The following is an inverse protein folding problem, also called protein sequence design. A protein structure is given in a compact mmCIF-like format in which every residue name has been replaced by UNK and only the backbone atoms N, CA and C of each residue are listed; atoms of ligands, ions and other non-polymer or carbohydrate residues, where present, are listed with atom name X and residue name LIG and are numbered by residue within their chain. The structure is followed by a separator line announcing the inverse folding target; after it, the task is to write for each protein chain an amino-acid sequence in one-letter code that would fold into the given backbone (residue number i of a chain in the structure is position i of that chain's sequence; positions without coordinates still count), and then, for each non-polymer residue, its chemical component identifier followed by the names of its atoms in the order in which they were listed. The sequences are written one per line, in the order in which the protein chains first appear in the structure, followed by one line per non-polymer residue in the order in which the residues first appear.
data_IF_955055745679
#
_entry.id   IF_955055745679
#
_cell.length_a   1.000
_cell.length_b   1.000
_cell.length_c   1.000
_cell.angle_alpha   90.00
_cell.angle_beta   90.00
_cell.angle_gamma   90.00
#
_symmetry.space_group_name_H-M   'P 1'
#
loop_
_entity.id
_entity.type
_entity.pdbx_description
1 polymer ?
#
# COMPACT_ATOMS: atom_id res chain seq x y z
N UNK A 1 -6.56 14.08 18.62
CA UNK A 1 -6.56 14.53 17.10
C UNK A 1 -6.90 16.28 17.13
N UNK A 2 -6.86 17.06 15.88
CA UNK A 2 -6.22 16.37 14.47
C UNK A 2 -6.00 18.01 14.29
N UNK A 3 -5.19 18.17 13.08
CA UNK A 3 -4.64 19.40 12.39
C UNK A 3 -5.87 20.47 12.26
N UNK A 4 -7.23 19.25 11.95
CA UNK A 4 -8.65 20.32 11.27
C UNK A 4 -9.65 20.33 12.10
N UNK A 5 -9.27 20.20 13.90
CA UNK A 5 -10.92 20.09 14.52
C UNK A 5 -11.15 21.42 14.57
N UNK A 6 -12.83 21.68 14.71
CA UNK A 6 -13.25 22.54 14.38
C UNK A 6 -13.53 23.23 13.07
N UNK A 7 -12.83 22.82 12.27
CA UNK A 7 -12.80 23.21 11.05
C UNK A 7 -13.32 22.07 9.73
N UNK A 8 -14.29 21.49 9.81
CA UNK A 8 -15.08 20.48 8.86
C UNK A 8 -15.00 20.93 7.72
N UNK A 9 -14.97 22.09 7.26
CA UNK A 9 -15.70 22.47 5.92
C UNK A 9 -14.31 22.17 5.01
N UNK A 10 -13.02 22.79 6.08
CA UNK A 10 -11.65 22.64 5.32
C UNK A 10 -11.31 21.15 5.23
N UNK A 11 -11.38 20.51 5.80
CA UNK A 11 -11.35 19.13 6.12
C UNK A 11 -12.16 18.66 4.82
N UNK A 12 -13.37 18.73 5.08
CA UNK A 12 -14.31 18.21 3.71
C UNK A 12 -13.77 18.47 2.28
N UNK A 13 -13.22 19.84 2.20
CA UNK A 13 -12.76 20.27 0.97
C UNK A 13 -11.42 19.51 0.68
N UNK A 14 -10.44 19.42 1.22
CA UNK A 14 -9.15 18.80 1.39
C UNK A 14 -9.70 17.28 1.23
N UNK A 15 -10.35 16.51 1.62
CA UNK A 15 -10.36 15.46 1.39
C UNK A 15 -10.93 14.92 -0.10
N UNK A 16 -11.77 15.74 -0.22
CA UNK A 16 -12.64 15.46 -1.50
C UNK A 16 -12.13 15.87 -2.62
N UNK A 17 -10.89 16.78 -2.69
CA UNK A 17 -9.67 17.23 -3.73
C UNK A 17 -9.33 16.12 -4.01
N UNK A 18 -8.80 15.14 -2.97
CA UNK A 18 -7.78 14.02 -2.87
C UNK A 18 -8.76 12.59 -3.54
N UNK A 19 -9.78 12.84 -3.23
CA UNK A 19 -10.65 11.56 -3.55
C UNK A 19 -11.15 12.17 -5.58
N UNK A 20 -11.05 13.24 -5.20
CA UNK A 20 -11.24 13.13 -6.85
C UNK A 20 -10.25 12.87 -7.38
N UNK A 21 -8.73 13.59 -7.37
CA UNK A 21 -7.91 12.85 -8.30
C UNK A 21 -7.40 11.41 -8.16
N UNK A 22 -8.17 10.35 -7.40
CA UNK A 22 -7.71 9.25 -6.97
C UNK A 22 -9.15 9.13 -8.77
N UNK A 23 -10.69 9.50 -8.12
CA UNK A 23 -11.61 8.81 -9.16
C UNK A 23 -11.12 9.32 -10.66
N UNK A 24 -10.65 10.57 -10.92
CA UNK A 24 -9.92 10.91 -12.06
C UNK A 24 -8.49 10.07 -12.49
N UNK A 25 -8.39 9.89 -11.96
CA UNK A 25 -7.27 8.30 -11.90
C UNK A 25 -7.28 7.23 -12.63
N UNK A 26 -8.93 6.58 -12.00
CA UNK A 26 -9.86 5.46 -12.25
C UNK A 26 -10.23 5.38 -13.52
N UNK A 27 -10.73 6.81 -13.73
CA UNK A 27 -11.62 6.75 -15.08
C UNK A 27 -10.66 6.73 -16.37
N UNK A 28 -9.49 6.80 -16.15
CA UNK A 28 -8.61 6.96 -17.49
C UNK A 28 -8.53 5.72 -17.72
N UNK A 29 -8.72 4.31 -16.36
CA UNK A 29 -8.56 2.93 -17.26
C UNK A 29 -7.43 2.54 -18.05
N UNK A 30 -6.20 3.05 -17.64
CA UNK A 30 -5.08 2.85 -17.87
C UNK A 30 -4.74 1.37 -17.71
N UNK A 31 -3.79 0.75 -18.44
CA UNK A 31 -3.08 -0.57 -18.32
C UNK A 31 -3.22 -1.09 -17.37
N UNK A 32 -2.69 -0.08 -16.33
CA UNK A 32 -2.04 -0.13 -14.90
C UNK A 32 -0.73 -1.65 -14.32
N UNK A 33 -0.19 -1.85 -15.44
CA UNK A 33 0.49 -2.73 -15.78
C UNK A 33 2.08 -2.36 -15.10
N UNK A 34 2.71 -3.43 -14.00
CA UNK A 34 3.92 -2.98 -13.64
C UNK A 34 5.20 -3.72 -14.33
N UNK A 35 5.68 -2.99 -14.89
CA UNK A 35 6.83 -3.91 -16.29
C UNK A 35 8.11 -3.78 -15.35
N UNK A 36 8.21 -3.40 -14.05
CA UNK A 36 9.69 -3.63 -13.32
C UNK A 36 9.69 -4.40 -12.72
N UNK A 37 11.10 -5.27 -11.84
CA UNK A 37 10.58 -6.31 -10.95
C UNK A 37 10.30 -5.51 -9.85
N UNK A 38 9.21 -6.37 -9.42
CA UNK A 38 8.41 -5.74 -7.77
C UNK A 38 8.15 -6.97 -7.27
N UNK A 39 7.66 -6.36 -5.46
CA UNK A 39 7.33 -7.14 -4.36
C UNK A 39 6.46 -6.48 -3.60
N UNK A 40 5.09 -7.30 -3.61
CA UNK A 40 4.26 -6.71 -2.38
C UNK A 40 4.77 -7.24 -1.06
N UNK A 41 4.58 -6.59 -0.19
CA UNK A 41 4.76 -6.72 1.47
C UNK A 41 3.77 -6.29 2.51
N UNK A 42 2.68 -7.02 3.19
CA UNK A 42 2.03 -6.66 3.72
C UNK A 42 2.38 -7.69 5.60
N UNK A 43 1.55 -6.54 5.98
CA UNK A 43 1.32 -7.37 7.33
C UNK A 43 0.38 -8.47 7.56
N UNK A 44 0.24 -9.09 8.75
CA UNK A 44 -0.74 -10.33 8.67
C UNK A 44 -2.16 -9.88 9.97
N UNK A 45 -1.47 -8.75 10.34
CA UNK A 45 -2.48 -7.52 11.21
C UNK A 45 -2.88 -6.58 10.56
N UNK A 46 -2.38 -6.50 9.48
CA UNK A 46 -3.21 -4.76 8.49
C UNK A 46 -4.44 -5.31 8.37
N UNK A 47 -5.48 -4.25 9.26
CA UNK A 47 -6.64 -3.91 8.94
C UNK A 47 -7.22 -2.74 8.69
N UNK A 48 -5.84 -1.28 7.94
CA UNK A 48 -6.01 -0.29 6.47
C UNK A 48 -6.85 -1.20 5.14
N UNK A 49 -7.96 -0.46 5.76
CA UNK A 49 -9.37 -0.75 4.24
C UNK A 49 -9.09 -1.92 3.70
N UNK A 50 -8.37 -2.47 2.37
CA UNK A 50 -8.36 -3.26 1.38
C UNK A 50 -7.28 -4.03 1.62
N UNK A 51 -6.48 -3.85 1.94
CA UNK A 51 -4.38 -4.00 2.27
C UNK A 51 -4.61 -5.66 1.90
N UNK A 52 -5.29 -6.15 2.74
CA UNK A 52 -5.11 -7.71 2.68
C UNK A 52 -5.47 -8.09 1.39
N UNK A 53 -6.92 -7.77 0.94
CA UNK A 53 -7.58 -8.65 0.22
C UNK A 53 -6.82 -7.96 -0.96
N UNK A 54 -6.44 -6.86 -1.21
CA UNK A 54 -5.46 -6.51 -3.01
C UNK A 54 -4.38 -6.70 -3.38
N UNK A 55 -3.57 -7.01 -2.37
CA UNK A 55 -2.01 -7.37 -2.22
C UNK A 55 -2.40 -9.38 -2.62
N UNK A 56 -3.48 -9.67 -2.00
CA UNK A 56 -3.62 -11.29 -2.36
C UNK A 56 -4.16 -11.68 -3.89
N UNK A 57 -5.19 -10.65 -3.95
CA UNK A 57 -6.05 -10.03 -5.65
C UNK A 57 -4.74 -10.00 -6.57
N UNK A 58 -4.14 -8.92 -6.35
CA UNK A 58 -2.29 -8.19 -6.76
C UNK A 58 -1.92 -9.62 -7.22
N UNK A 59 -1.14 -10.17 -6.48
CA UNK A 59 -0.32 -11.34 -6.59
C UNK A 59 -0.97 -12.87 -7.27
N UNK A 60 -2.13 -13.11 -7.05
CA UNK A 60 -2.92 -13.90 -7.81
C UNK A 60 -3.10 -13.72 -9.46
N UNK A 61 -2.98 -12.31 -9.51
CA UNK A 61 -3.40 -11.83 -11.14
C UNK A 61 -2.21 -11.74 -12.03
N UNK A 62 -0.86 -11.16 -10.90
CA UNK A 62 0.28 -10.53 -11.47
C UNK A 62 1.78 -11.63 -11.30
N UNK A 63 1.09 -12.39 -10.50
CA UNK A 63 2.70 -13.15 -10.20
C UNK A 63 3.37 -12.63 -9.46
N UNK A 64 3.33 -11.22 -8.91
CA UNK A 64 4.36 -10.45 -8.13
C UNK A 64 4.46 -10.77 -6.87
N UNK A 65 5.59 -11.36 -6.40
CA UNK A 65 5.83 -12.10 -5.11
C UNK A 65 5.37 -11.41 -4.01
N UNK A 66 4.61 -12.17 -3.20
CA UNK A 66 3.76 -12.15 -1.78
C UNK A 66 4.57 -11.93 -0.32
N UNK A 67 4.71 -10.99 0.54
CA UNK A 67 5.85 -11.48 1.40
C UNK A 67 4.77 -11.17 2.93
N UNK A 68 4.38 -11.70 3.15
CA UNK A 68 3.95 -11.92 4.71
C UNK A 68 4.70 -11.20 6.10
N UNK A 69 4.34 -10.13 6.74
CA UNK A 69 4.97 -9.49 7.92
C UNK A 69 4.17 -10.30 8.74
N UNK A 70 4.58 -11.40 9.50
CA UNK A 70 3.52 -12.09 10.74
C UNK A 70 3.87 -11.38 12.21
N UNK A 71 2.43 -10.86 12.41
CA UNK A 71 2.16 -9.97 13.49
C UNK A 71 2.34 -8.30 13.28
N UNK A 72 2.95 -8.23 11.73
CA UNK A 72 2.50 -6.43 11.91
C UNK A 72 1.44 -6.45 11.15
N UNK A 73 1.10 -5.43 11.84
CA UNK A 73 -0.37 -4.06 11.17
C UNK A 73 0.32 -3.46 9.92
N UNK A 74 -0.70 -2.29 9.15
CA UNK A 74 -0.27 -1.30 8.59
C UNK A 74 1.22 -0.91 8.21
N UNK A 75 1.86 -0.11 9.63
CA UNK A 75 3.10 0.58 9.94
C UNK A 75 4.57 -1.05 9.50
N UNK A 76 3.80 -2.15 9.13
CA UNK A 76 4.58 -3.16 9.11
C UNK A 76 6.42 -2.85 9.50
N UNK A 77 7.22 -2.08 8.87
CA UNK A 77 8.77 -1.55 8.59
C UNK A 77 8.52 -0.82 10.56
N UNK A 78 7.36 -0.09 10.99
CA UNK A 78 7.45 -0.08 12.54
C UNK A 78 7.67 -0.71 12.96
N UNK A 79 6.64 -2.07 12.98
CA UNK A 79 6.47 -2.97 13.56
C UNK A 79 7.34 -4.17 13.94
N UNK A 80 8.07 -4.37 12.68
CA UNK A 80 9.41 -5.30 12.47
C UNK A 80 10.41 -4.88 10.80
N UNK A 81 10.55 -3.33 11.93
CA UNK A 81 11.58 -3.28 10.41
C UNK A 81 13.06 -4.18 10.42
N UNK A 82 13.54 -4.96 11.23
CA UNK A 82 14.52 -5.84 10.30
C UNK A 82 14.04 -6.70 9.71
N UNK A 83 13.17 -7.21 9.77
CA UNK A 83 12.54 -8.39 8.40
C UNK A 83 12.13 -7.27 7.43
N UNK A 84 11.26 -6.00 7.20
CA UNK A 84 11.63 -5.10 5.94
C UNK A 84 12.44 -5.01 5.18
N UNK A 85 14.30 -4.56 6.19
CA UNK A 85 15.27 -4.29 5.79
C UNK A 85 15.19 -5.16 5.25
N UNK A 86 15.23 -6.59 5.58
CA UNK A 86 15.91 -7.97 5.05
C UNK A 86 15.85 -8.16 3.95
N UNK A 87 14.00 -8.00 3.63
CA UNK A 87 13.24 -8.06 2.83
C UNK A 87 13.73 -7.17 1.21
N UNK A 88 13.77 -5.91 1.48
CA UNK A 88 13.97 -5.19 0.69
C UNK A 88 15.54 -4.98 0.17
N UNK A 89 16.45 -5.39 0.82
CA UNK A 89 17.77 -5.91 0.62
C UNK A 89 17.82 -7.40 -0.27
N UNK A 90 17.28 -8.50 -0.03
CA UNK A 90 16.94 -9.51 -0.30
C UNK A 90 16.44 -9.18 -2.05
N UNK A 91 15.67 -8.57 -2.11
CA UNK A 91 15.14 -7.81 -3.24
C UNK A 91 15.89 -7.80 -4.07
N UNK A 92 16.61 -6.48 -3.85
CA UNK A 92 17.40 -5.47 -4.44
C UNK A 92 18.48 -6.51 -4.90
N UNK A 93 19.22 -7.54 -4.23
CA UNK A 93 20.07 -8.28 -4.86
C UNK A 93 19.91 -9.39 -5.53
N UNK A 94 18.51 -9.64 -5.59
CA UNK A 94 18.15 -10.31 -7.02
C UNK A 94 17.56 -9.66 -8.13
N UNK A 95 17.77 -8.67 -8.34
CA UNK A 95 17.59 -7.23 -9.64
C UNK A 95 19.28 -6.56 -9.98
N UNK A 96 19.81 -6.22 -9.14
CA UNK A 96 21.36 -5.86 -9.51
C UNK A 96 22.25 -6.86 -10.26
#
# INVERSE_FOLDING_TARGET
MLVYDGDRHRYAQIAGHGFRILAEAMEKDLSYEIKCPSLLICGTKDHAGSCIRYNRAWHQKTKIPLKWVEGAGHNSNTDKPEMINSLIEEFLSNIL
#
